data_IF_165283377093
#
_entry.id   IF_165283377093
#
_cell.length_a   1.000
_cell.length_b   1.000
_cell.length_c   1.000
_cell.angle_alpha   90.00
_cell.angle_beta   90.00
_cell.angle_gamma   90.00
#
_symmetry.space_group_name_H-M   'P 1'
#
loop_
_entity.id
_entity.type
_entity.pdbx_description
1 polymer ?
#
# COMPACT_ATOMS: atom_id res chain seq x y z
N UNK A 1 -6.93 22.49 -4.28
CA UNK A 1 -6.15 21.99 -5.88
C UNK A 1 -7.23 21.12 -5.84
N UNK A 2 -7.78 20.53 -7.36
CA UNK A 2 -8.49 19.59 -7.62
C UNK A 2 -7.59 18.06 -7.77
N UNK A 3 -7.67 17.40 -7.28
CA UNK A 3 -7.22 16.16 -7.46
C UNK A 3 -7.45 15.41 -8.75
N UNK A 4 -5.89 14.93 -9.62
CA UNK A 4 -6.37 14.91 -10.69
C UNK A 4 -6.69 13.47 -10.65
N UNK A 5 -7.99 13.17 -11.90
CA UNK A 5 -8.57 12.21 -11.98
C UNK A 5 -7.97 11.47 -12.87
N UNK A 6 -8.43 9.82 -13.10
CA UNK A 6 -7.39 8.65 -13.24
C UNK A 6 -8.46 7.73 -13.23
N UNK A 7 -8.09 6.74 -14.48
CA UNK A 7 -8.93 5.68 -14.06
C UNK A 7 -7.49 4.38 -13.25
N UNK A 8 -8.06 3.79 -11.98
CA UNK A 8 -7.08 2.88 -11.77
C UNK A 8 -7.14 1.36 -12.41
N UNK A 9 -5.94 1.02 -12.66
CA UNK A 9 -5.90 -0.40 -13.49
C UNK A 9 -5.90 -1.52 -12.87
N UNK A 10 -6.66 -1.76 -11.60
CA UNK A 10 -6.84 -2.77 -10.93
C UNK A 10 -8.29 -3.08 -10.68
N UNK A 11 -8.88 -1.86 -11.38
CA UNK A 11 -10.67 -1.84 -11.40
C UNK A 11 -10.79 -3.00 -12.34
N UNK A 12 -9.78 -3.69 -13.35
CA UNK A 12 -9.80 -4.58 -14.39
C UNK A 12 -9.49 -6.00 -13.54
N UNK A 13 -9.47 -6.19 -12.53
CA UNK A 13 -9.29 -7.29 -11.28
C UNK A 13 -10.42 -7.81 -10.36
N UNK A 14 -11.36 -6.76 -10.69
CA UNK A 14 -12.91 -6.82 -9.77
C UNK A 14 -14.15 -6.11 -10.72
N UNK A 15 -14.81 -7.39 -10.98
CA UNK A 15 -15.98 -7.31 -12.21
C UNK A 15 -17.00 -6.48 -12.03
N UNK A 16 -16.81 -6.06 -10.20
CA UNK A 16 -17.98 -5.09 -10.15
C UNK A 16 -17.58 -3.96 -9.73
N UNK A 17 -16.31 -3.27 -9.86
CA UNK A 17 -15.45 -2.12 -9.56
C UNK A 17 -16.26 -1.28 -10.27
N UNK A 18 -16.56 -0.77 -11.38
CA UNK A 18 -17.70 0.14 -11.95
C UNK A 18 -18.92 0.24 -11.21
N UNK A 19 -19.58 -0.83 -10.90
CA UNK A 19 -20.84 -1.06 -10.54
C UNK A 19 -21.13 -0.57 -8.85
N UNK A 20 -20.14 -0.82 -7.97
CA UNK A 20 -19.60 -0.56 -6.97
C UNK A 20 -19.04 1.01 -6.64
N UNK A 21 -18.32 1.66 -7.46
CA UNK A 21 -17.40 2.86 -7.20
C UNK A 21 -17.62 3.69 -8.52
N UNK A 22 -18.80 4.29 -8.54
CA UNK A 22 -19.35 5.14 -9.76
C UNK A 22 -18.48 6.01 -9.80
N UNK A 23 -17.72 6.35 -10.92
CA UNK A 23 -16.62 7.90 -11.29
C UNK A 23 -15.43 7.26 -11.70
N UNK A 24 -14.52 8.63 -12.16
CA UNK A 24 -13.43 8.36 -12.09
C UNK A 24 -12.61 7.83 -10.86
N UNK A 25 -11.58 7.61 -10.88
CA UNK A 25 -10.68 7.38 -9.57
C UNK A 25 -9.67 9.19 -9.41
N UNK A 26 -9.41 9.09 -8.08
CA UNK A 26 -8.84 10.67 -7.69
C UNK A 26 -7.16 9.87 -6.98
N UNK A 27 -6.14 11.13 -7.01
CA UNK A 27 -5.32 10.71 -6.87
C UNK A 27 -5.62 11.94 -5.37
N UNK A 28 -5.89 11.30 -4.35
CA UNK A 28 -5.92 12.23 -2.80
C UNK A 28 -4.22 12.07 -1.77
N UNK A 29 -4.37 13.33 -1.41
CA UNK A 29 -3.52 13.43 -0.37
C UNK A 29 -3.24 13.18 0.63
N UNK A 30 -2.24 12.22 1.51
CA UNK A 30 -3.17 11.61 2.53
C UNK A 30 -1.50 11.67 3.27
N UNK A 31 -1.57 11.96 4.44
CA UNK A 31 0.15 11.90 5.11
C UNK A 31 0.85 12.45 4.01
N UNK A 32 1.10 13.27 3.51
CA UNK A 32 2.24 14.08 2.39
C UNK A 32 2.19 13.24 1.22
N UNK A 33 1.59 12.39 1.10
CA UNK A 33 1.59 11.27 -0.37
C UNK A 33 -0.06 11.46 -0.69
N UNK A 34 0.45 11.15 -2.56
CA UNK A 34 -0.54 11.17 -3.00
C UNK A 34 -1.35 9.74 -3.19
N UNK A 35 -2.30 9.36 -3.06
CA UNK A 35 -2.61 7.84 -2.96
C UNK A 35 -3.88 7.99 -4.02
N UNK A 36 -3.79 6.38 -4.50
CA UNK A 36 -4.94 6.33 -5.61
C UNK A 36 -5.93 6.02 -4.64
N UNK A 37 -7.54 6.69 -5.21
CA UNK A 37 -8.58 6.54 -3.92
C UNK A 37 -9.00 5.14 -4.28
N UNK A 38 -8.86 4.73 -5.18
CA UNK A 38 -9.30 2.60 -5.32
C UNK A 38 -8.48 1.57 -4.51
N UNK A 39 -6.98 1.39 -5.42
CA UNK A 39 -6.20 0.67 -4.52
C UNK A 39 -5.46 0.92 -3.78
N UNK A 40 -5.64 2.44 -3.28
CA UNK A 40 -4.23 2.87 -2.39
C UNK A 40 -2.66 2.77 -2.44
N UNK A 41 -2.43 2.94 -4.26
CA UNK A 41 -1.11 3.03 -4.67
C UNK A 41 -0.91 4.27 -4.44
N UNK A 42 0.18 4.62 -4.03
CA UNK A 42 1.43 5.49 -4.20
C UNK A 42 1.45 5.88 -5.72
N UNK A 43 1.42 7.99 -6.08
CA UNK A 43 1.14 7.95 -7.35
C UNK A 43 2.85 7.77 -7.91
N UNK A 44 3.27 7.54 -8.95
CA UNK A 44 4.37 6.97 -9.66
C UNK A 44 5.35 8.07 -9.51
N UNK A 45 4.66 9.49 -10.11
CA UNK A 45 5.87 10.58 -9.64
C UNK A 45 6.36 10.65 -8.46
N UNK A 46 5.70 10.26 -7.11
CA UNK A 46 6.17 10.86 -5.98
C UNK A 46 7.03 8.94 -5.30
N UNK A 47 6.88 8.09 -6.24
CA UNK A 47 7.99 6.75 -6.40
C UNK A 47 8.92 7.19 -6.11
N UNK A 48 9.09 8.09 -8.18
CA UNK A 48 10.38 8.43 -8.42
C UNK A 48 11.27 9.12 -7.37
N UNK A 49 10.67 10.31 -6.77
CA UNK A 49 11.08 11.30 -6.24
C UNK A 49 11.94 10.51 -4.52
N UNK A 50 10.60 9.95 -4.15
CA UNK A 50 11.19 8.64 -2.85
C UNK A 50 12.94 7.97 -3.55
N UNK A 51 12.55 7.44 -4.89
CA UNK A 51 14.13 6.32 -5.10
C UNK A 51 15.11 7.77 -5.24
N UNK A 52 15.13 8.78 -5.91
CA UNK A 52 16.15 9.90 -6.16
C UNK A 52 16.47 10.17 -4.67
N UNK A 53 15.81 9.84 -3.62
CA UNK A 53 16.03 10.49 -2.09
C UNK A 53 16.56 8.85 -1.36
N UNK A 54 16.88 8.32 -2.10
CA UNK A 54 17.23 7.17 -1.76
C UNK A 54 16.47 6.37 -0.64
N UNK A 55 15.37 6.24 -0.91
CA UNK A 55 13.63 6.12 0.01
C UNK A 55 14.05 4.23 0.28
N UNK A 56 14.29 3.62 1.40
CA UNK A 56 14.45 2.45 1.27
C UNK A 56 12.95 1.71 0.28
N UNK A 57 13.10 0.59 -0.40
CA UNK A 57 12.06 0.05 -1.21
C UNK A 57 11.77 -1.52 -0.29
N UNK A 58 10.89 -1.77 0.07
CA UNK A 58 10.61 -3.35 0.52
C UNK A 58 10.34 -3.77 -0.49
N UNK A 59 10.79 -5.11 -0.98
CA UNK A 59 10.57 -6.15 -1.61
C UNK A 59 9.16 -6.57 -0.59
N UNK A 60 8.44 -7.50 -2.28
CA UNK A 60 7.15 -8.24 -1.50
C UNK A 60 7.56 -9.73 -2.08
N UNK A 61 6.70 -10.79 -1.35
CA UNK A 61 6.51 -11.60 -2.13
C UNK A 61 6.06 -11.71 -3.38
N UNK A 62 5.46 -10.89 -4.27
CA UNK A 62 4.23 -10.21 -5.33
C UNK A 62 5.13 -9.19 -6.13
N UNK A 63 5.08 -9.89 -7.28
CA UNK A 63 5.74 -9.39 -8.76
C UNK A 63 4.86 -7.97 -8.84
N UNK A 64 4.00 -7.58 -8.72
CA UNK A 64 3.15 -6.76 -8.85
C UNK A 64 3.25 -5.35 -7.69
N UNK A 65 3.67 -5.38 -6.90
CA UNK A 65 3.86 -4.16 -5.41
C UNK A 65 5.32 -4.14 -4.74
N UNK A 66 5.55 -2.97 -4.27
CA UNK A 66 6.26 -2.93 -3.49
C UNK A 66 6.27 -1.99 -2.46
N UNK A 67 6.58 -1.82 -1.28
CA UNK A 67 6.45 -0.75 -0.16
C UNK A 67 7.36 0.19 -0.27
N UNK A 68 6.95 1.09 -0.20
CA UNK A 68 8.16 2.52 -0.11
C UNK A 68 7.98 2.96 1.06
N UNK A 69 9.50 2.94 2.11
CA UNK A 69 9.61 3.04 3.10
C UNK A 69 9.51 4.54 3.82
N UNK A 70 8.29 5.47 3.64
CA UNK A 70 8.55 6.88 4.14
C UNK A 70 8.70 7.43 5.62
N UNK A 71 8.95 8.78 6.11
CA UNK A 71 8.39 9.31 7.24
C UNK A 71 7.86 9.56 7.67
N UNK A 72 6.69 9.12 8.53
CA UNK A 72 5.24 9.42 8.93
C UNK A 72 5.32 10.77 9.58
N UNK A 73 4.61 12.00 8.89
CA UNK A 73 4.31 13.21 9.72
C UNK A 73 3.66 13.32 10.68
N UNK A 74 3.19 12.13 11.17
CA UNK A 74 2.01 11.60 12.38
C UNK A 74 2.58 10.84 13.22
N UNK A 75 3.77 10.52 12.99
CA UNK A 75 4.90 9.66 14.52
C UNK A 75 4.49 10.16 15.87
N UNK A 76 4.20 9.22 16.41
CA UNK A 76 4.13 9.25 18.14
C UNK A 76 3.03 9.78 18.15
N UNK A 77 1.80 10.37 17.30
CA UNK A 77 0.47 11.01 17.27
C UNK A 77 -0.33 9.69 17.37
N UNK A 78 -1.33 9.97 18.19
CA UNK A 78 -2.05 8.59 18.01
C UNK A 78 -3.32 8.52 17.38
N UNK A 79 -3.13 7.63 16.08
CA UNK A 79 -3.61 7.10 15.30
C UNK A 79 -4.52 6.20 14.97
N UNK A 80 -5.56 5.97 14.08
CA UNK A 80 -6.36 4.48 13.86
C UNK A 80 -5.14 3.19 13.68
N UNK A 81 -4.64 2.49 13.73
CA UNK A 81 -3.31 1.71 13.80
C UNK A 81 -3.91 0.30 13.29
N UNK A 82 -5.38 0.24 13.44
CA UNK A 82 -5.97 -0.80 12.79
C UNK A 82 -7.73 -0.68 13.05
N UNK A 83 -8.24 -2.27 12.88
CA UNK A 83 -9.46 -2.31 12.94
C UNK A 83 -9.90 -3.84 13.67
N UNK A 84 -10.32 -3.82 14.59
CA UNK A 84 -11.12 -5.06 14.84
C UNK A 84 -12.50 -5.49 14.70
N UNK A 85 -13.00 -6.95 14.46
CA UNK A 85 -14.45 -6.75 14.20
C UNK A 85 -14.13 -8.71 14.10
N UNK A 86 -15.82 -8.71 14.57
CA UNK A 86 -15.95 -10.08 15.11
C UNK A 86 -17.12 -10.19 15.64
N UNK A 87 -17.75 -11.78 15.71
CA UNK A 87 -19.16 -12.08 15.74
C UNK A 87 -19.67 -11.35 17.72
N UNK A 88 -20.31 -10.91 17.78
CA UNK A 88 -20.76 -10.64 19.86
C UNK A 88 -21.05 -11.67 20.57
N UNK A 89 -21.35 -12.87 19.92
CA UNK A 89 -21.53 -14.11 20.81
C UNK A 89 -20.31 -14.58 21.25
N UNK A 90 -19.04 -14.41 20.63
CA UNK A 90 -18.09 -14.99 21.33
C UNK A 90 -17.59 -14.19 22.30
N UNK A 91 -17.94 -13.31 22.84
CA UNK A 91 -17.43 -12.17 24.09
C UNK A 91 -17.99 -12.16 24.89
N UNK A 92 -17.11 -13.11 25.54
CA UNK A 92 -17.16 -13.43 27.33
C UNK A 92 -17.25 -12.42 28.04
N UNK A 93 -18.27 -11.51 28.59
CA UNK A 93 -18.29 -9.96 29.37
C UNK A 93 -17.44 -10.97 30.40
N UNK A 94 -16.46 -10.03 30.77
CA UNK A 94 -15.41 -10.48 32.17
C UNK A 94 -14.23 -10.65 31.78
N UNK A 95 -13.37 -11.45 30.41
CA UNK A 95 -12.35 -11.56 30.45
C UNK A 95 -11.52 -10.13 29.74
N UNK A 96 -10.05 -10.79 30.37
CA UNK A 96 -9.10 -8.88 30.18
C UNK A 96 -8.90 -8.81 28.80
N UNK A 97 -9.03 -9.56 28.19
CA UNK A 97 -8.82 -9.29 26.54
C UNK A 97 -10.20 -9.40 25.58
N UNK A 98 -11.21 -8.93 25.77
CA UNK A 98 -12.52 -9.52 24.89
C UNK A 98 -13.25 -7.94 25.38
N UNK A 99 -13.71 -7.31 24.16
CA UNK A 99 -14.33 -6.33 24.36
C UNK A 99 -15.51 -5.74 24.98
N UNK A 100 -15.90 -4.91 26.01
CA UNK A 100 -17.29 -5.03 26.56
C UNK A 100 -18.19 -4.45 25.40
N UNK A 101 -19.52 -5.05 24.79
CA UNK A 101 -19.82 -4.56 23.97
C UNK A 101 -21.27 -3.95 24.57
N UNK A 102 -21.28 -3.23 23.85
CA UNK A 102 -22.57 -2.22 23.65
C UNK A 102 -23.82 -3.29 23.31
N UNK A 103 -25.27 -2.66 23.90
CA UNK A 103 -26.46 -2.83 23.93
C UNK A 103 -26.66 -3.48 22.46
N UNK A 104 -26.33 -2.65 21.64
CA UNK A 104 -26.63 -2.30 19.39
C UNK A 104 -25.64 -3.53 19.49
N UNK A 105 -24.66 -3.80 19.48
CA UNK A 105 -23.07 -4.67 18.87
C UNK A 105 -23.87 -5.94 19.07
N UNK A 106 -24.38 -6.11 20.60
CA UNK A 106 -24.81 -7.61 20.85
C UNK A 106 -25.97 -8.16 20.27
N UNK A 107 -26.99 -6.99 19.92
CA UNK A 107 -28.57 -6.92 19.44
C UNK A 107 -27.93 -7.24 17.47
N UNK A 108 -26.96 -6.23 17.25
CA UNK A 108 -26.62 -6.62 15.55
C UNK A 108 -25.50 -8.03 15.32
N UNK A 109 -25.36 -8.77 16.71
CA UNK A 109 -24.68 -9.90 17.09
C UNK A 109 -22.76 -9.80 15.83
N UNK A 110 -22.61 -8.40 15.97
CA UNK A 110 -21.63 -8.10 15.47
C UNK A 110 -20.91 -6.73 15.74
N UNK A 111 -19.46 -6.82 16.36
CA UNK A 111 -19.10 -5.61 16.60
C UNK A 111 -17.96 -4.82 15.58
N UNK A 112 -17.67 -3.62 15.82
CA UNK A 112 -16.36 -3.01 14.51
C UNK A 112 -16.09 -1.99 15.81
N UNK A 113 -14.24 -2.21 16.26
CA UNK A 113 -13.96 -1.51 17.24
C UNK A 113 -12.63 -1.08 15.56
N UNK A 114 -12.19 0.34 16.24
CA UNK A 114 -10.91 0.64 15.66
C UNK A 114 -9.64 0.91 16.92
N UNK A 115 -8.95 0.04 16.34
CA UNK A 115 -7.80 0.10 17.23
C UNK A 115 -6.57 1.64 17.34
N UNK A 116 -6.57 2.22 17.95
CA UNK A 116 -6.15 3.86 18.22
C UNK A 116 -4.56 3.17 18.88
N UNK A 117 -3.76 3.63 18.60
CA UNK A 117 -1.70 3.50 18.81
C UNK A 117 -1.38 4.86 18.25
N UNK A 118 -0.02 4.53 18.90
CA UNK A 118 0.82 5.52 18.51
C UNK A 118 1.51 4.89 16.84
N UNK A 119 1.07 6.20 16.35
CA UNK A 119 2.20 5.80 14.77
C UNK A 119 3.22 5.47 14.67
N UNK A 120 3.59 4.64 14.01
CA UNK A 120 4.98 4.52 13.29
C UNK A 120 5.68 5.57 12.95
N UNK A 121 7.04 5.75 12.90
CA UNK A 121 7.80 6.79 12.68
C UNK A 121 7.87 6.60 11.05
N UNK A 122 7.93 5.49 10.85
CA UNK A 122 7.64 4.91 9.39
C UNK A 122 6.58 4.52 8.72
N UNK A 123 6.28 4.96 7.83
CA UNK A 123 4.57 5.27 6.97
C UNK A 123 5.06 4.13 5.58
N UNK A 124 4.66 2.78 5.75
CA UNK A 124 4.77 2.23 4.62
C UNK A 124 3.84 2.04 3.36
N UNK A 125 4.35 3.22 2.51
CA UNK A 125 3.06 3.46 1.77
C UNK A 125 3.16 2.51 0.39
N UNK A 126 2.46 2.11 -0.16
CA UNK A 126 2.11 0.89 -1.26
C UNK A 126 2.09 1.44 -2.58
N UNK A 127 3.28 0.98 -3.79
CA UNK A 127 3.04 1.39 -4.60
C UNK A 127 2.78 -0.18 -5.53
N UNK A 128 1.68 -0.09 -6.53
CA UNK A 128 1.70 -1.24 -8.02
C UNK A 128 1.98 -0.74 -8.70
N UNK A 129 2.40 -1.46 -9.18
CA UNK A 129 3.66 -1.55 -10.93
C UNK A 129 2.31 -1.52 -11.99
N UNK A 130 1.09 -1.90 -11.88
CA UNK A 130 0.22 -1.21 -12.76
C UNK A 130 -0.41 0.05 -12.92
N UNK A 131 0.05 1.16 -12.07
CA UNK A 131 0.34 1.59 -12.67
C UNK A 131 1.02 2.90 -13.26
N UNK A 132 2.44 2.67 -13.37
CA UNK A 132 3.08 2.90 -14.49
C UNK A 132 2.62 2.72 -15.85
N UNK A 133 3.27 3.92 -16.67
CA UNK A 133 2.94 3.60 -17.85
C UNK A 133 4.30 3.19 -18.72
N UNK A 134 4.15 2.93 -19.90
CA UNK A 134 5.52 2.06 -21.14
C UNK A 134 6.77 3.00 -20.55
N UNK A 135 6.65 4.55 -20.49
CA UNK A 135 7.90 5.45 -20.30
C UNK A 135 8.56 4.82 -18.65
N UNK A 136 7.36 5.05 -17.74
CA UNK A 136 7.59 5.16 -16.48
C UNK A 136 8.41 3.48 -16.47
N UNK A 137 7.81 2.51 -16.83
CA UNK A 137 8.13 1.36 -16.66
C UNK A 137 9.60 1.01 -16.66
N UNK A 138 9.83 1.46 -18.02
CA UNK A 138 11.64 1.93 -18.85
C UNK A 138 12.36 2.69 -17.84
N UNK A 139 12.00 3.66 -17.62
CA UNK A 139 12.47 4.80 -16.17
C UNK A 139 12.88 4.02 -15.29
N UNK A 140 12.21 2.87 -14.66
CA UNK A 140 12.19 2.44 -13.44
C UNK A 140 13.48 1.07 -13.79
N UNK A 141 13.30 0.52 -14.73
CA UNK A 141 14.15 -0.37 -15.37
C UNK A 141 15.69 0.03 -15.44
N UNK A 142 16.11 1.24 -15.72
CA UNK A 142 17.10 2.07 -15.98
C UNK A 142 17.98 2.05 -14.45
N UNK A 143 16.95 2.46 -13.85
CA UNK A 143 17.35 3.08 -12.40
C UNK A 143 17.82 1.86 -11.92
N UNK A 144 17.24 0.48 -11.97
CA UNK A 144 17.50 -0.75 -11.36
C UNK A 144 18.68 -1.10 -12.04
N UNK A 145 19.01 -1.08 -13.36
CA UNK A 145 19.95 -1.54 -13.89
C UNK A 145 21.81 -0.54 -13.30
N UNK A 146 21.01 0.68 -13.15
CA UNK A 146 22.41 1.32 -12.61
C UNK A 146 22.29 1.22 -10.84
N UNK A 147 21.85 0.35 -10.31
CA UNK A 147 21.65 -0.03 -9.07
C UNK A 147 21.36 1.75 -8.43
N UNK A 148 20.38 2.68 -8.28
CA UNK A 148 20.04 3.77 -8.18
C UNK A 148 18.38 3.44 -7.15
N UNK A 149 18.12 2.13 -7.34
CA UNK A 149 16.80 2.16 -6.25
C UNK A 149 17.35 1.16 -4.94
N UNK A 150 17.46 2.05 -3.61
CA UNK A 150 17.95 0.79 -2.81
C UNK A 150 16.51 0.18 -2.15
N UNK A 151 16.93 -1.23 -2.53
CA UNK A 151 16.16 -2.17 -2.45
C UNK A 151 16.64 -2.55 -0.68
N UNK A 152 15.40 -2.55 0.03
CA UNK A 152 15.62 -3.15 1.57
C UNK A 152 15.91 -4.45 2.01
N UNK A 153 15.91 -5.47 2.66
CA UNK A 153 16.43 -6.81 2.42
C UNK A 153 15.53 -7.60 2.01
N UNK A 154 16.46 -8.46 1.29
CA UNK A 154 17.49 -8.91 1.02
C UNK A 154 19.15 -8.25 -0.07
N UNK A 155 18.32 -7.04 -0.24
CA UNK A 155 18.97 -6.12 -1.41
C UNK A 155 18.29 -6.61 -2.49
N UNK A 156 17.42 -7.25 -3.02
CA UNK A 156 16.79 -7.64 -4.38
C UNK A 156 15.73 -7.63 -3.92
N UNK A 157 14.87 -7.85 -5.38
CA UNK A 157 13.06 -8.48 -5.05
C UNK A 157 13.59 -9.48 -5.58
N UNK A 158 12.62 -10.38 -4.33
CA UNK A 158 12.30 -11.86 -4.51
C UNK A 158 11.64 -12.27 -5.71
N UNK A 159 10.66 -11.65 -6.14
CA UNK A 159 10.33 -11.69 -7.44
C UNK A 159 10.65 -10.07 -8.35
N UNK A 160 11.02 -10.26 -9.63
CA UNK A 160 11.15 -9.04 -10.42
C UNK A 160 9.69 -8.61 -10.59
N UNK A 161 9.47 -7.34 -10.89
CA UNK A 161 8.23 -6.83 -11.80
C UNK A 161 8.14 -7.58 -12.48
N UNK A 162 6.86 -7.28 -13.03
CA UNK A 162 5.86 -8.17 -13.97
C UNK A 162 6.71 -7.81 -15.24
N UNK A 163 7.01 -6.64 -15.80
CA UNK A 163 7.34 -6.04 -16.52
C UNK A 163 8.57 -5.63 -17.29
N UNK A 164 9.54 -6.76 -15.80
CA UNK A 164 10.88 -6.91 -16.05
C UNK A 164 11.37 -8.41 -16.38
N UNK A 165 12.05 -8.78 -17.44
CA UNK A 165 12.84 -9.81 -17.56
C UNK A 165 13.87 -9.95 -17.03
N UNK A 166 14.38 -10.55 -16.56
CA UNK A 166 15.89 -11.42 -16.38
C UNK A 166 16.45 -11.79 -17.62
N UNK A 167 17.87 -11.23 -18.13
CA UNK A 167 18.50 -11.80 -19.02
C UNK A 167 18.98 -12.38 -18.84
N UNK A 168 19.32 -14.15 -19.26
CA UNK A 168 19.90 -14.71 -18.69
C UNK A 168 21.15 -14.43 -19.12
N UNK A 169 21.83 -13.73 -18.34
CA UNK A 169 23.11 -13.65 -18.10
C UNK A 169 24.35 -14.79 -18.60
N UNK A 170 25.03 -15.28 -19.05
CA UNK A 170 25.51 -16.21 -19.55
C UNK A 170 26.78 -16.36 -17.94
N UNK A 171 26.20 -17.44 -17.74
CA UNK A 171 26.99 -18.01 -16.39
C UNK A 171 28.41 -18.68 -16.89
N UNK A 172 29.22 -17.75 -17.29
CA UNK A 172 30.83 -18.15 -17.50
C UNK A 172 30.87 -18.68 -16.36
N UNK A 173 31.63 -20.37 -16.35
CA UNK A 173 31.75 -21.09 -15.46
C UNK A 173 33.36 -20.95 -15.01
#
# INVERSE_FOLDING_TARGET
MEAAEHRCPRRAENPMADRTFKGPDRWDERDGVRRCSYCGSMHPEDLFLAIADRVELGPTDKNYKVYVHLPNPKAGQIVQIGSESGPAYNVVTGEPNKPDLSLWERFRGRYDRKIMGKASATLHAKFYFQHFDDDQQMRFINLLNVKAVNIGFPGHFYRLPFFIQASKAERSE
#
